data_IF_251866720517
#
_entry.id   IF_251866720517
#
_cell.length_a   1.000
_cell.length_b   1.000
_cell.length_c   1.000
_cell.angle_alpha   90.00
_cell.angle_beta   90.00
_cell.angle_gamma   90.00
#
_symmetry.space_group_name_H-M   'P 1'
#
loop_
_entity.id
_entity.type
_entity.pdbx_description
1 polymer ?
#
# COMPACT_ATOMS: atom_id res chain seq x y z
N UNK A 1 14.28 -22.00 -3.81
CA UNK A 1 13.63 -20.90 -3.58
C UNK A 1 13.07 -20.98 -2.34
N UNK A 2 12.59 -19.26 -1.96
CA UNK A 2 11.40 -19.25 -0.78
C UNK A 2 10.16 -19.04 -1.68
N UNK A 3 9.01 -19.80 -1.12
CA UNK A 3 7.38 -19.70 -1.59
C UNK A 3 7.09 -18.03 -1.29
N UNK A 4 7.13 -17.08 -1.94
CA UNK A 4 6.72 -15.79 -1.37
C UNK A 4 5.54 -16.16 -0.77
N UNK A 5 4.03 -16.52 -1.11
CA UNK A 5 2.76 -16.82 -0.83
C UNK A 5 2.38 -17.36 0.50
N UNK A 6 3.60 -18.31 0.89
CA UNK A 6 3.85 -19.30 1.50
C UNK A 6 4.77 -18.13 3.09
N UNK A 7 5.43 -17.94 2.42
CA UNK A 7 5.82 -16.62 4.10
C UNK A 7 4.71 -15.30 4.54
N UNK A 8 4.51 -14.86 3.17
CA UNK A 8 2.97 -13.56 3.89
C UNK A 8 1.90 -14.65 4.37
N UNK A 9 1.66 -15.53 4.07
CA UNK A 9 0.84 -16.52 4.99
C UNK A 9 1.26 -16.54 6.60
N UNK A 10 2.48 -16.94 6.68
CA UNK A 10 2.84 -17.26 7.96
C UNK A 10 3.11 -15.73 8.68
N UNK A 11 4.14 -14.81 7.93
CA UNK A 11 4.14 -13.66 8.46
C UNK A 11 2.28 -12.77 8.62
N UNK A 12 1.44 -13.34 8.30
CA UNK A 12 -0.06 -12.61 8.49
C UNK A 12 -0.01 -13.30 9.97
N UNK A 13 -0.02 -14.48 10.39
CA UNK A 13 -0.32 -15.70 11.34
C UNK A 13 0.74 -15.03 12.75
N UNK A 14 2.02 -14.87 12.45
CA UNK A 14 2.63 -14.79 13.14
C UNK A 14 2.29 -12.97 13.76
N UNK A 15 2.23 -12.18 12.54
CA UNK A 15 1.67 -10.46 13.38
C UNK A 15 0.59 -10.94 13.80
N UNK A 16 -0.90 -11.65 13.73
CA UNK A 16 -2.05 -11.46 14.48
C UNK A 16 -1.88 -11.73 16.14
N UNK A 17 -0.47 -12.45 16.11
CA UNK A 17 -0.02 -13.50 17.40
C UNK A 17 0.76 -12.20 17.80
N UNK A 18 1.76 -11.64 17.30
CA UNK A 18 2.29 -10.25 17.54
C UNK A 18 1.77 -9.10 18.64
N UNK A 19 0.67 -9.00 17.71
CA UNK A 19 -0.78 -7.66 18.38
C UNK A 19 -1.21 -7.92 19.66
N UNK A 20 -1.25 -9.35 19.28
CA UNK A 20 -2.24 -9.54 20.52
C UNK A 20 -1.12 -9.62 21.82
N UNK A 21 -0.20 -10.12 21.94
CA UNK A 21 1.19 -10.50 22.12
C UNK A 21 1.19 -8.75 23.09
N UNK A 22 1.55 -7.92 22.13
CA UNK A 22 2.00 -6.60 22.41
C UNK A 22 1.08 -5.88 22.95
N UNK A 23 -0.41 -5.86 22.47
CA UNK A 23 -2.00 -5.40 23.50
C UNK A 23 -1.87 -5.92 24.69
N UNK A 24 -2.07 -7.75 25.19
CA UNK A 24 -1.70 -8.51 26.26
C UNK A 24 -0.84 -8.27 27.54
N UNK A 25 0.49 -7.39 26.93
CA UNK A 25 1.44 -7.15 27.86
C UNK A 25 1.86 -5.59 28.19
N UNK A 26 0.27 -4.58 27.57
CA UNK A 26 0.56 -3.15 27.27
C UNK A 26 2.23 -2.47 26.77
N UNK A 27 2.36 -3.28 26.10
CA UNK A 27 3.79 -2.75 25.08
C UNK A 27 3.24 -1.59 23.95
N UNK A 28 1.91 -1.76 23.84
CA UNK A 28 1.20 -1.02 22.54
C UNK A 28 1.62 -1.79 21.12
N UNK A 29 1.07 -0.50 20.22
CA UNK A 29 1.01 -1.28 18.68
C UNK A 29 2.46 -2.31 18.40
N UNK A 30 1.98 -2.97 17.82
CA UNK A 30 3.55 -3.82 16.43
C UNK A 30 3.97 -2.80 16.17
N UNK A 31 5.45 -3.19 15.84
CA UNK A 31 6.30 -2.07 15.12
C UNK A 31 7.28 -2.73 14.30
N UNK A 32 7.79 -4.50 15.40
CA UNK A 32 8.45 -5.36 14.24
C UNK A 32 8.30 -6.52 15.45
N UNK A 33 9.05 -7.77 14.81
CA UNK A 33 9.26 -8.95 15.12
C UNK A 33 10.63 -9.49 14.30
N UNK A 34 11.56 -9.92 14.98
CA UNK A 34 12.16 -11.17 14.37
C UNK A 34 12.46 -11.96 15.53
N UNK A 35 12.75 -13.37 13.86
CA UNK A 35 12.94 -14.35 14.42
C UNK A 35 14.56 -15.00 14.37
N UNK A 36 15.04 -15.64 14.95
CA UNK A 36 16.40 -16.37 14.75
C UNK A 36 15.96 -17.66 14.15
N UNK A 37 16.60 -18.25 13.63
CA UNK A 37 16.55 -19.74 12.96
C UNK A 37 18.39 -20.14 13.23
N UNK A 38 18.03 -21.03 13.07
CA UNK A 38 19.52 -21.79 12.83
C UNK A 38 20.32 -21.56 11.47
N UNK A 39 19.88 -20.81 10.56
CA UNK A 39 20.50 -20.42 9.30
C UNK A 39 20.35 -19.01 8.95
N UNK A 40 19.89 -18.22 9.83
CA UNK A 40 19.48 -16.58 9.71
C UNK A 40 18.45 -16.05 10.13
N UNK A 41 17.85 -15.05 9.76
CA UNK A 41 16.60 -14.08 10.55
C UNK A 41 15.65 -14.23 9.68
N UNK A 42 14.65 -14.01 10.54
CA UNK A 42 13.31 -13.61 9.36
C UNK A 42 13.12 -12.14 10.45
N UNK A 43 12.99 -11.34 10.08
CA UNK A 43 12.52 -10.03 10.02
C UNK A 43 11.41 -9.37 9.50
N UNK A 44 10.16 -8.80 10.16
CA UNK A 44 8.82 -8.51 9.99
C UNK A 44 8.76 -6.98 10.81
N UNK A 45 8.74 -6.11 9.27
CA UNK A 45 8.12 -3.87 10.58
C UNK A 45 7.00 -4.40 9.57
N UNK A 46 6.32 -3.00 10.77
CA UNK A 46 5.12 -2.35 9.76
C UNK A 46 5.31 -1.39 8.74
N UNK A 47 4.62 -1.55 7.65
CA UNK A 47 4.62 -1.00 6.74
C UNK A 47 3.35 -0.04 6.15
N UNK A 48 2.66 1.00 6.76
CA UNK A 48 1.96 1.45 6.56
C UNK A 48 0.73 1.29 7.56
N UNK A 49 -0.63 1.42 7.12
CA UNK A 49 -1.66 1.11 8.08
C UNK A 49 -2.18 -0.38 7.63
N UNK A 50 -1.80 -1.06 6.60
CA UNK A 50 -2.63 -2.45 5.90
C UNK A 50 -1.26 -3.48 5.64
N UNK A 51 0.34 -3.06 5.73
CA UNK A 51 0.98 -3.95 5.24
C UNK A 51 2.13 -4.27 6.36
N UNK A 52 2.97 -4.91 6.33
CA UNK A 52 4.03 -5.49 6.84
C UNK A 52 5.56 -5.77 5.90
N UNK A 53 6.64 -4.97 5.84
CA UNK A 53 7.56 -5.48 5.12
C UNK A 53 8.72 -6.55 5.69
N UNK A 54 8.54 -7.81 5.33
CA UNK A 54 9.32 -8.74 5.76
C UNK A 54 10.86 -9.25 4.80
N UNK A 55 11.77 -9.45 5.53
CA UNK A 55 13.22 -9.62 5.35
C UNK A 55 13.89 -11.08 5.63
N UNK A 56 14.28 -11.73 4.59
CA UNK A 56 14.96 -12.60 5.19
C UNK A 56 16.32 -12.20 5.18
N UNK A 57 17.17 -13.24 6.22
CA UNK A 57 18.72 -12.92 6.23
C UNK A 57 19.41 -14.10 6.45
N UNK A 58 20.87 -13.51 5.99
CA UNK A 58 21.88 -15.10 6.49
C UNK A 58 22.14 -14.86 8.00
N UNK A 59 22.77 -15.85 8.44
CA UNK A 59 22.94 -15.72 10.08
C UNK A 59 23.90 -14.85 10.37
N UNK A 60 24.77 -14.32 9.43
CA UNK A 60 26.06 -13.40 9.67
C UNK A 60 25.48 -12.06 9.20
N UNK A 61 24.55 -11.84 9.12
CA UNK A 61 23.83 -10.70 9.09
C UNK A 61 24.53 -9.77 9.98
N UNK A 62 24.63 -8.11 9.82
CA UNK A 62 24.68 -7.22 11.47
C UNK A 62 23.34 -6.65 11.30
N UNK A 63 22.54 -7.40 12.34
CA UNK A 63 21.22 -7.56 13.02
C UNK A 63 21.11 -6.14 13.00
N UNK A 64 22.16 -5.08 13.52
CA UNK A 64 21.83 -3.70 14.21
C UNK A 64 21.87 -2.75 12.37
N UNK A 65 22.15 -3.11 11.57
CA UNK A 65 22.00 -2.73 10.11
C UNK A 65 20.73 -3.23 9.61
N UNK A 66 19.95 -4.58 9.87
CA UNK A 66 19.05 -5.16 9.24
C UNK A 66 17.90 -4.13 9.93
N UNK A 67 17.96 -3.85 11.16
CA UNK A 67 16.83 -3.32 12.16
C UNK A 67 17.10 -1.52 11.25
N UNK A 68 18.25 -1.32 11.38
CA UNK A 68 18.36 0.38 10.58
C UNK A 68 18.09 0.49 9.01
N UNK A 69 17.52 -0.09 8.59
CA UNK A 69 17.61 -0.43 7.10
C UNK A 69 15.91 -0.73 6.86
N UNK A 70 15.93 -1.65 7.68
CA UNK A 70 14.50 -2.37 7.81
C UNK A 70 13.23 -1.36 8.24
N UNK A 71 13.36 -0.72 8.93
CA UNK A 71 12.52 0.48 9.75
C UNK A 71 12.67 1.39 8.68
N UNK A 72 13.80 1.99 8.21
CA UNK A 72 14.24 2.58 7.47
C UNK A 72 12.96 2.39 6.01
N UNK A 73 13.66 1.57 5.40
CA UNK A 73 12.25 0.71 4.34
C UNK A 73 11.05 0.82 4.50
N UNK A 74 10.75 0.28 5.70
CA UNK A 74 9.24 -0.69 6.20
C UNK A 74 8.69 0.96 6.20
N UNK A 75 9.41 2.18 6.71
CA UNK A 75 8.62 3.51 6.72
C UNK A 75 8.43 3.67 5.09
N UNK A 76 9.38 3.78 4.60
CA UNK A 76 9.05 4.43 3.42
C UNK A 76 7.77 3.92 2.03
N UNK A 77 8.42 2.13 2.34
CA UNK A 77 7.20 1.22 1.77
C UNK A 77 5.83 1.61 2.42
N UNK A 78 5.48 1.95 3.87
CA UNK A 78 4.16 2.35 4.07
C UNK A 78 3.85 3.32 3.70
N UNK A 79 4.55 4.29 3.73
CA UNK A 79 4.29 6.23 2.88
C UNK A 79 3.20 5.47 1.51
N UNK A 80 3.71 4.61 0.21
CA UNK A 80 3.75 4.41 -0.89
C UNK A 80 2.51 3.60 -0.51
N UNK A 81 1.99 2.37 -0.14
CA UNK A 81 1.20 1.63 0.18
C UNK A 81 -0.01 2.38 0.73
N UNK A 82 -0.10 3.37 1.76
CA UNK A 82 -1.59 4.23 2.00
C UNK A 82 -1.35 5.17 1.41
N UNK A 83 -0.57 5.73 0.32
CA UNK A 83 -1.06 6.49 -0.83
C UNK A 83 -1.34 5.95 -1.87
N UNK A 84 -0.95 4.37 -2.01
CA UNK A 84 -1.69 3.68 -2.67
C UNK A 84 -3.23 3.25 -2.64
N UNK A 85 -3.66 2.64 -1.50
CA UNK A 85 -4.80 2.83 -1.16
C UNK A 85 -5.92 3.56 -0.86
N UNK A 86 -5.19 5.53 -0.68
CA UNK A 86 -6.19 6.36 -1.16
C UNK A 86 -6.45 6.58 -2.12
N UNK A 87 -6.00 6.44 -3.21
CA UNK A 87 -6.59 6.56 -4.72
C UNK A 87 -6.95 5.73 -5.10
N UNK A 88 -7.10 4.10 -4.46
CA UNK A 88 -7.76 3.06 -4.52
C UNK A 88 -9.22 3.70 -4.47
N UNK A 89 -9.35 4.46 -3.28
CA UNK A 89 -10.75 4.72 -1.77
C UNK A 89 -11.10 6.13 -2.86
N UNK A 90 -10.30 6.82 -3.38
CA UNK A 90 -11.22 8.03 -4.16
C UNK A 90 -11.00 8.04 -5.53
N UNK A 91 -12.26 7.44 -6.07
CA UNK A 91 -12.42 7.72 -7.76
C UNK A 91 -12.26 8.74 -8.16
N UNK A 92 -11.73 8.48 -9.01
CA UNK A 92 -11.47 9.90 -10.23
C UNK A 92 -12.87 10.46 -10.25
N UNK A 93 -13.17 12.02 -9.41
CA UNK A 93 -14.39 12.96 -10.42
C UNK A 93 -13.95 13.33 -10.81
N UNK A 94 -14.66 12.91 -12.14
CA UNK A 94 -14.78 12.55 -13.62
C UNK A 94 -14.56 14.14 -13.26
N UNK A 95 -14.05 15.04 -14.42
CA UNK A 95 -14.04 16.63 -14.97
C UNK A 95 -15.30 16.60 -15.66
N UNK A 96 -16.55 17.21 -15.13
CA UNK A 96 -17.51 17.27 -15.65
C UNK A 96 -17.41 17.90 -17.23
N UNK A 97 -17.96 16.93 -18.03
CA UNK A 97 -17.85 17.46 -19.60
C UNK A 97 -17.80 19.27 -19.94
N UNK A 98 -16.76 19.53 -20.70
CA UNK A 98 -17.24 21.12 -21.20
C UNK A 98 -18.62 21.37 -21.84
N UNK A 99 -19.25 22.02 -21.66
CA UNK A 99 -20.43 22.23 -23.02
C UNK A 99 -20.59 22.54 -23.95
N UNK A 100 -21.46 21.95 -24.87
CA UNK A 100 -20.92 21.65 -25.85
C UNK A 100 -21.43 23.17 -26.38
N UNK A 101 -19.92 23.51 -27.57
CA UNK A 101 -20.46 24.55 -28.01
C UNK A 101 -21.42 25.04 -29.08
N UNK A 102 -22.24 26.00 -29.01
CA UNK A 102 -23.23 26.36 -30.02
C UNK A 102 -23.02 25.88 -31.78
N UNK A 103 -23.65 24.97 -32.48
CA UNK A 103 -23.04 25.83 -33.88
C UNK A 103 -23.76 26.62 -33.88
N UNK A 104 -23.07 27.32 -34.91
CA UNK A 104 -23.93 28.94 -35.22
C UNK A 104 -23.82 28.09 -36.95
N UNK A 105 -24.75 27.88 -37.15
CA UNK A 105 -25.23 27.32 -38.63
C UNK A 105 -26.54 28.15 -39.27
N UNK A 106 -26.16 28.99 -40.30
CA UNK A 106 -26.91 30.31 -40.25
C UNK A 106 -27.94 29.21 -41.62
N UNK A 107 -29.66 29.38 -40.60
CA UNK A 107 -30.66 29.21 -41.25
C UNK A 107 -30.63 30.23 -42.74
N UNK A 108 -30.61 29.57 -44.08
CA UNK A 108 -31.04 29.84 -45.13
C UNK A 108 -32.51 30.07 -45.38
N UNK A 109 -33.76 31.01 -44.81
CA UNK A 109 -34.83 30.94 -45.35
C UNK A 109 -34.87 30.59 -46.55
N UNK A 110 -35.50 29.80 -47.65
CA UNK A 110 -36.46 29.89 -49.15
C UNK A 110 -37.65 31.16 -48.79
N UNK A 111 -37.55 32.25 -49.71
CA UNK A 111 -38.67 32.88 -49.98
C UNK A 111 -39.81 32.08 -50.42
N UNK A 112 -41.41 32.30 -49.26
CA UNK A 112 -42.38 31.79 -49.55
C UNK A 112 -42.94 32.77 -50.75
N UNK A 113 -43.62 31.99 -52.41
CA UNK A 113 -44.04 32.65 -52.68
C UNK A 113 -45.26 32.85 -52.52
N UNK A 114 -46.11 34.15 -52.98
CA UNK A 114 -47.85 34.63 -52.64
C UNK A 114 -48.52 33.93 -53.82
N UNK A 115 -50.18 33.41 -52.96
CA UNK A 115 -51.16 33.13 -54.23
C UNK A 115 -51.07 32.87 -55.58
#
# INVERSE_FOLDING_TARGET
GVEAEGVAALTAAALGVSIRMTDATGRGGFRELLVRGGSGYIATYAAGSSAVLTLLAEDRINVGRLHLEGRRAGARIGELVDAALERVERPATVPRTAPPRPSTAPNRALPQRPT
#
